data_IF_508418676856
#
_entry.id   IF_508418676856
#
_cell.length_a   1.000
_cell.length_b   1.000
_cell.length_c   1.000
_cell.angle_alpha   90.00
_cell.angle_beta   90.00
_cell.angle_gamma   90.00
#
_symmetry.space_group_name_H-M   'P 1'
#
loop_
_entity.id
_entity.type
_entity.pdbx_description
1 polymer ?
#
# COMPACT_ATOMS: atom_id res chain seq x y z
N UNK A 1 -23.95 -17.37 -7.26
CA UNK A 1 -23.03 -16.05 -6.84
C UNK A 1 -23.84 -15.07 -6.20
N UNK A 2 -23.32 -14.78 -4.71
CA UNK A 2 -23.91 -13.97 -3.59
C UNK A 2 -23.11 -12.81 -3.32
N UNK A 3 -23.80 -11.38 -3.26
CA UNK A 3 -22.48 -10.43 -2.72
C UNK A 3 -23.56 -9.69 -1.90
N UNK A 4 -23.25 -9.16 -0.65
CA UNK A 4 -23.37 -7.91 0.01
C UNK A 4 -23.11 -6.57 -0.48
N UNK A 5 -23.86 -6.03 -0.49
CA UNK A 5 -24.59 -4.52 -1.18
C UNK A 5 -24.25 -3.47 -0.10
N UNK A 6 -23.48 -2.66 -0.26
CA UNK A 6 -23.84 -1.39 0.62
C UNK A 6 -24.39 -0.18 -0.16
N UNK A 7 -25.87 -0.33 -0.05
CA UNK A 7 -26.67 0.97 -0.47
C UNK A 7 -27.32 2.14 0.25
N UNK A 8 -27.65 2.96 -0.57
CA UNK A 8 -28.19 4.03 -0.06
C UNK A 8 -30.06 3.85 0.00
N UNK A 9 -30.94 4.31 0.80
CA UNK A 9 -32.40 4.01 0.16
C UNK A 9 -32.90 4.20 -1.07
N UNK A 10 -31.94 5.48 -2.11
CA UNK A 10 -32.47 5.79 -2.95
C UNK A 10 -32.34 4.61 -3.72
N UNK A 11 -31.62 3.69 -3.48
CA UNK A 11 -30.97 2.72 -4.91
C UNK A 11 -29.59 3.00 -4.78
N UNK A 12 -28.67 3.49 -4.97
CA UNK A 12 -27.58 3.94 -5.15
C UNK A 12 -26.34 2.81 -4.22
N UNK A 13 -25.64 2.51 -5.50
CA UNK A 13 -24.79 1.73 -4.89
C UNK A 13 -23.64 2.01 -4.39
N UNK A 14 -22.85 2.01 -2.78
CA UNK A 14 -21.74 2.74 -2.67
C UNK A 14 -20.13 1.63 -2.76
N UNK A 15 -20.90 0.35 -2.31
CA UNK A 15 -19.45 -0.62 -2.36
C UNK A 15 -20.45 -2.18 -2.14
N UNK A 16 -19.50 -3.04 -2.73
CA UNK A 16 -20.11 -4.55 -2.97
C UNK A 16 -18.80 -5.44 -2.49
N UNK A 17 -19.58 -5.89 -2.11
CA UNK A 17 -18.52 -7.23 -0.44
C UNK A 17 -19.06 -8.51 -0.94
N UNK A 18 -18.11 -9.68 -1.45
CA UNK A 18 -18.55 -11.35 -1.29
C UNK A 18 -20.14 -11.44 -0.40
N UNK A 19 -20.92 -12.73 0.02
CA UNK A 19 -21.46 -13.04 0.67
C UNK A 19 -21.06 -13.32 2.14
N UNK A 20 -21.29 -12.07 3.00
CA UNK A 20 -21.12 -12.28 4.39
C UNK A 20 -22.53 -12.88 4.94
N UNK A 21 -21.76 -14.18 6.12
CA UNK A 21 -23.10 -14.75 6.81
C UNK A 21 -23.83 -14.26 7.73
N UNK A 22 -23.01 -13.18 8.28
CA UNK A 22 -24.03 -12.66 9.33
C UNK A 22 -24.20 -10.60 9.42
N UNK A 23 -25.27 -11.11 8.11
CA UNK A 23 -25.04 -9.32 7.89
C UNK A 23 -25.54 -8.55 8.86
N UNK A 24 -26.76 -8.63 9.82
CA UNK A 24 -27.15 -7.79 10.99
C UNK A 24 -25.87 -7.68 12.06
N UNK A 25 -24.78 -7.93 12.18
CA UNK A 25 -23.30 -8.37 12.84
C UNK A 25 -22.41 -7.10 12.51
N UNK A 26 -22.73 -6.57 10.98
CA UNK A 26 -22.16 -5.45 10.24
C UNK A 26 -22.57 -4.35 10.59
N UNK A 27 -21.32 -4.09 11.25
CA UNK A 27 -21.44 -2.13 11.88
C UNK A 27 -21.13 -1.44 11.09
N UNK A 28 -21.50 -0.26 10.66
CA UNK A 28 -21.21 1.15 9.63
C UNK A 28 -20.83 2.22 10.82
N UNK A 29 -19.61 2.75 10.42
CA UNK A 29 -19.16 3.81 11.25
C UNK A 29 -18.18 4.74 10.02
N UNK A 30 -18.48 5.66 10.11
CA UNK A 30 -17.12 7.12 9.55
C UNK A 30 -16.28 7.00 10.25
N UNK A 31 -14.97 6.97 10.30
CA UNK A 31 -13.79 7.58 10.59
C UNK A 31 -12.70 7.96 10.37
N UNK A 32 -12.42 8.96 10.91
CA UNK A 32 -11.66 10.01 10.30
C UNK A 32 -10.27 9.62 10.33
N UNK A 33 -9.27 9.58 9.13
CA UNK A 33 -8.31 9.06 8.76
C UNK A 33 -7.37 9.60 8.15
N UNK A 34 -5.89 9.94 8.50
CA UNK A 34 -4.68 10.84 7.98
C UNK A 34 -4.72 9.70 6.77
N UNK A 35 -4.88 11.37 5.94
CA UNK A 35 -4.47 11.19 3.85
C UNK A 35 -3.66 10.23 3.98
N UNK A 36 -3.68 9.24 3.05
CA UNK A 36 -2.25 8.56 2.84
C UNK A 36 -2.34 7.30 3.91
N UNK A 37 -3.48 6.98 4.40
CA UNK A 37 -3.54 5.69 5.20
C UNK A 37 -4.63 4.75 4.32
N UNK A 38 -4.72 3.15 5.22
CA UNK A 38 -5.56 2.86 4.93
C UNK A 38 -5.93 2.35 6.34
N UNK A 39 -7.28 1.96 6.60
CA UNK A 39 -7.57 0.87 7.67
C UNK A 39 -7.61 -0.24 7.75
N UNK A 40 -6.80 -1.00 8.06
CA UNK A 40 -6.75 -2.26 8.51
C UNK A 40 -7.72 -2.78 9.54
N UNK A 41 -8.00 -2.12 10.51
CA UNK A 41 -8.73 -2.64 12.21
C UNK A 41 -9.40 -1.34 12.72
N UNK A 42 -10.65 -1.86 13.04
CA UNK A 42 -11.49 -1.06 13.87
C UNK A 42 -11.06 -1.38 15.22
N UNK A 43 -10.18 -1.15 15.97
CA UNK A 43 -10.26 -1.01 17.71
C UNK A 43 -12.10 -0.43 18.31
N UNK A 44 -12.33 -1.75 18.73
CA UNK A 44 -13.95 -1.67 19.73
C UNK A 44 -13.95 -1.80 21.13
N UNK A 45 -12.12 -1.84 21.45
CA UNK A 45 -12.13 -1.92 23.05
C UNK A 45 -12.43 -0.49 23.78
N UNK A 46 -13.05 0.50 22.97
CA UNK A 46 -13.37 1.63 23.84
C UNK A 46 -14.54 1.59 23.75
N UNK A 47 -15.49 2.44 24.43
CA UNK A 47 -17.07 3.02 23.97
C UNK A 47 -16.90 3.49 22.55
N UNK A 48 -16.16 4.12 22.60
CA UNK A 48 -15.86 4.99 20.73
C UNK A 48 -14.94 4.69 20.19
N UNK A 49 -15.48 3.61 19.02
CA UNK A 49 -14.53 2.64 17.92
C UNK A 49 -13.71 3.97 17.54
N UNK A 50 -12.69 3.36 16.97
CA UNK A 50 -11.32 4.04 16.50
C UNK A 50 -10.67 3.03 15.42
N UNK A 51 -10.61 3.91 14.18
CA UNK A 51 -10.02 3.23 13.32
C UNK A 51 -8.17 3.22 13.77
N UNK A 52 -8.11 1.94 13.61
CA UNK A 52 -6.09 1.34 13.32
C UNK A 52 -6.22 1.50 11.85
N UNK A 53 -5.32 2.34 11.52
CA UNK A 53 -4.77 2.91 10.48
C UNK A 53 -2.91 2.52 9.89
N UNK A 54 -2.38 2.03 8.91
CA UNK A 54 -1.07 2.26 8.99
C UNK A 54 -0.93 3.47 7.42
N UNK A 55 0.22 3.90 7.47
CA UNK A 55 0.67 5.17 6.63
C UNK A 55 0.73 3.80 4.86
N UNK A 56 0.27 3.73 3.94
CA UNK A 56 0.36 3.32 2.86
C UNK A 56 1.77 4.27 2.37
N UNK A 57 2.73 3.57 2.41
CA UNK A 57 4.66 4.00 1.84
C UNK A 57 3.82 4.69 0.40
N UNK A 58 3.59 5.65 0.16
CA UNK A 58 3.42 6.74 -1.11
C UNK A 58 5.04 7.37 -0.76
N UNK A 59 6.12 6.11 -1.60
CA UNK A 59 7.57 7.16 -1.80
C UNK A 59 7.16 8.13 -2.18
N UNK A 60 7.68 9.51 -1.96
CA UNK A 60 7.47 10.33 -2.63
C UNK A 60 8.25 10.77 -3.72
N UNK A 61 8.43 11.61 -4.87
CA UNK A 61 9.11 12.36 -5.97
C UNK A 61 10.29 12.20 -5.78
N UNK A 62 10.85 12.62 -4.45
CA UNK A 62 11.65 13.12 -4.16
C UNK A 62 12.97 11.26 -4.01
N UNK A 63 12.29 11.17 -2.75
CA UNK A 63 12.92 9.65 -2.37
C UNK A 63 12.86 8.70 -3.72
N UNK A 64 11.76 8.61 -4.82
CA UNK A 64 11.85 8.11 -5.69
C UNK A 64 13.55 8.43 -6.80
N UNK A 65 13.38 9.72 -6.61
CA UNK A 65 14.62 10.27 -7.79
C UNK A 65 15.64 10.05 -6.99
N UNK A 66 15.44 10.29 -5.54
CA UNK A 66 17.15 9.63 -5.15
C UNK A 66 17.35 7.99 -5.45
N UNK A 67 16.34 6.96 -5.04
CA UNK A 67 16.52 5.48 -5.39
C UNK A 67 16.84 5.56 -6.51
N UNK A 68 16.62 5.92 -7.70
CA UNK A 68 16.87 6.18 -9.16
C UNK A 68 18.51 6.48 -9.10
N UNK A 69 18.78 7.62 -8.48
CA UNK A 69 20.44 8.24 -9.10
C UNK A 69 21.02 6.92 -8.19
N UNK A 70 20.62 6.59 -7.22
CA UNK A 70 21.59 5.38 -6.53
C UNK A 70 21.69 4.12 -7.27
N UNK A 71 20.76 4.11 -8.13
CA UNK A 71 20.38 2.84 -9.03
C UNK A 71 21.39 2.94 -10.26
N UNK A 72 21.29 4.01 -10.88
CA UNK A 72 22.27 4.38 -11.52
C UNK A 72 23.68 4.38 -11.39
N UNK A 73 24.31 5.12 -10.13
CA UNK A 73 25.65 4.86 -9.70
C UNK A 73 25.96 3.67 -9.33
N UNK A 74 25.25 2.98 -9.08
CA UNK A 74 25.19 1.24 -8.78
C UNK A 74 25.94 0.42 -10.07
N UNK A 75 24.81 0.88 -11.49
CA UNK A 75 24.72 0.39 -12.41
C UNK A 75 26.07 0.59 -13.07
N UNK A 76 26.76 1.71 -13.33
CA UNK A 76 27.88 2.39 -13.75
C UNK A 76 29.06 1.71 -12.81
N UNK A 77 29.30 1.39 -11.35
CA UNK A 77 30.17 1.03 -10.74
C UNK A 77 30.29 -0.08 -11.16
N UNK A 78 28.97 -1.41 -11.37
CA UNK A 78 29.30 -2.13 -11.38
C UNK A 78 29.51 -2.60 -13.08
N UNK A 79 29.29 -1.81 -14.23
CA UNK A 79 30.06 -1.70 -15.40
C UNK A 79 31.71 -1.36 -15.30
N UNK A 80 31.71 -0.16 -14.98
CA UNK A 80 33.18 -0.20 -14.35
C UNK A 80 34.24 -1.27 -13.50
N UNK A 81 33.31 -2.12 -12.78
CA UNK A 81 34.11 -3.09 -12.20
C UNK A 81 34.40 -4.36 -13.13
N UNK A 82 33.17 -4.94 -13.79
CA UNK A 82 32.80 -5.90 -14.43
C UNK A 82 34.24 -5.52 -15.94
N UNK A 83 34.63 -4.30 -16.19
CA UNK A 83 35.58 -3.89 -17.20
C UNK A 83 36.94 -3.62 -16.92
N UNK A 84 36.97 -3.86 -15.57
CA UNK A 84 38.23 -4.11 -14.70
C UNK A 84 38.50 -5.18 -14.56
N UNK A 85 37.32 -6.40 -14.02
CA UNK A 85 37.96 -7.81 -14.19
C UNK A 85 38.17 -7.99 -15.92
N UNK A 86 37.19 -7.80 -16.51
CA UNK A 86 37.46 -8.17 -18.28
C UNK A 86 38.60 -7.91 -18.84
N UNK A 87 39.20 -6.84 -18.53
CA UNK A 87 40.53 -5.97 -19.24
C UNK A 87 41.60 -6.43 -18.31
N UNK A 88 41.26 -6.29 -17.12
CA UNK A 88 42.72 -6.77 -16.10
C UNK A 88 43.14 -7.72 -15.89
N UNK A 89 42.44 -9.01 -16.37
CA UNK A 89 42.81 -10.36 -16.48
C UNK A 89 43.41 -10.53 -17.64
N UNK A 90 43.81 -10.11 -18.92
CA UNK A 90 44.57 -10.10 -19.47
C UNK A 90 45.71 -10.43 -19.63
N UNK A 91 46.84 -9.68 -18.42
CA UNK A 91 47.99 -10.11 -18.24
C UNK A 91 48.74 -10.88 -17.28
N UNK A 92 48.51 -12.14 -17.01
CA UNK A 92 48.89 -13.26 -16.42
C UNK A 92 49.61 -14.51 -17.10
#
# INVERSE_FOLDING_TARGET
MKYTVFYKPDGTVISTATEQADIETIKIGTFEVPDGNVIDSIDTSKKEHTAVSHATPMTNAAELAAVKKQTELNSAGIAELADLFMNGGSKA
#
